data_IF_023440474892
#
_entry.id   IF_023440474892
#
_cell.length_a   1.000
_cell.length_b   1.000
_cell.length_c   1.000
_cell.angle_alpha   90.00
_cell.angle_beta   90.00
_cell.angle_gamma   90.00
#
_symmetry.space_group_name_H-M   'P 1'
#
loop_
_entity.id
_entity.type
_entity.pdbx_description
1 polymer ?
#
# COMPACT_ATOMS: atom_id res chain seq x y z
N UNK A 1 4.96 -1.60 -12.78
CA UNK A 1 3.65 -1.47 -12.91
C UNK A 1 3.33 -1.47 -11.23
N UNK A 2 3.76 -2.42 -10.26
CA UNK A 2 3.23 -2.39 -8.48
C UNK A 2 3.36 -0.49 -7.80
N UNK A 3 5.12 -0.43 -8.33
CA UNK A 3 5.22 0.69 -7.75
C UNK A 3 4.30 1.79 -7.97
N UNK A 4 4.32 2.45 -9.02
CA UNK A 4 2.81 2.96 -9.47
C UNK A 4 1.91 3.21 -9.01
N UNK A 5 1.07 1.88 -8.42
CA UNK A 5 0.22 1.88 -7.42
C UNK A 5 0.68 1.85 -5.82
N UNK A 6 1.84 1.69 -5.36
CA UNK A 6 2.13 1.95 -4.17
C UNK A 6 2.83 3.54 -4.02
N UNK A 7 2.86 4.16 -5.20
CA UNK A 7 3.04 5.66 -5.53
C UNK A 7 2.33 6.30 -5.25
N UNK A 8 0.68 5.99 -5.43
CA UNK A 8 -0.36 7.21 -5.74
C UNK A 8 -0.57 6.53 -4.10
N UNK A 9 -1.26 5.38 -3.69
CA UNK A 9 -1.13 4.91 -2.38
C UNK A 9 -0.72 5.70 -1.14
N UNK A 10 0.52 5.94 -1.49
CA UNK A 10 1.37 7.20 -0.37
C UNK A 10 1.05 8.42 -0.36
N UNK A 11 1.03 9.00 -1.58
CA UNK A 11 0.44 10.12 -2.27
C UNK A 11 -0.58 10.53 -1.68
N UNK A 12 -1.79 9.59 -1.74
CA UNK A 12 -2.95 10.05 -1.36
C UNK A 12 -2.89 9.42 0.63
N UNK A 13 -2.23 8.93 1.38
CA UNK A 13 -1.93 9.15 2.52
C UNK A 13 -1.15 10.57 2.82
N UNK A 14 -0.16 10.31 2.02
CA UNK A 14 0.50 12.18 2.54
C UNK A 14 -0.29 13.19 2.47
N UNK A 15 -1.57 13.41 1.53
CA UNK A 15 -1.99 14.53 1.08
C UNK A 15 -3.73 14.54 1.71
N UNK A 16 -4.12 13.56 2.10
CA UNK A 16 -5.58 13.42 2.75
C UNK A 16 -5.58 12.68 4.27
N UNK A 17 -4.48 11.71 4.76
CA UNK A 17 -5.18 11.07 5.76
C UNK A 17 -4.46 11.84 7.24
N UNK A 18 -3.69 12.01 7.01
CA UNK A 18 -2.69 12.93 7.90
C UNK A 18 -1.91 11.90 8.82
N UNK A 19 -1.48 10.80 8.11
CA UNK A 19 -1.06 9.65 8.92
C UNK A 19 0.22 9.96 8.88
N UNK A 20 0.58 9.19 10.51
CA UNK A 20 2.13 9.52 10.91
C UNK A 20 2.55 8.06 10.45
N UNK A 21 2.14 7.16 10.47
CA UNK A 21 2.76 5.69 9.96
C UNK A 21 1.86 5.08 8.90
N UNK A 22 2.57 4.86 7.89
CA UNK A 22 1.73 4.03 6.92
C UNK A 22 2.87 2.49 6.95
N UNK A 23 1.64 1.35 6.49
CA UNK A 23 2.21 -0.13 6.48
C UNK A 23 1.54 -0.63 5.13
N UNK A 24 2.76 -0.98 4.45
CA UNK A 24 2.89 -1.71 2.97
C UNK A 24 3.27 -2.77 2.96
N UNK A 25 2.44 -4.30 2.95
CA UNK A 25 2.82 -5.44 2.94
C UNK A 25 2.70 -6.24 1.79
N UNK A 26 3.23 -6.70 0.88
CA UNK A 26 3.58 -6.85 -0.25
C UNK A 26 3.84 -8.61 -0.19
N UNK A 27 2.63 -9.68 -0.72
CA UNK A 27 2.99 -11.00 -0.30
C UNK A 27 2.43 -11.33 -2.04
N UNK A 28 3.61 -12.50 -2.29
CA UNK A 28 3.31 -13.32 -3.74
C UNK A 28 2.97 -14.59 -3.11
N UNK A 29 1.83 -14.90 -3.40
CA UNK A 29 1.36 -16.49 -3.61
C UNK A 29 1.79 -16.89 -4.80
N UNK A 30 2.64 -18.14 -4.61
CA UNK A 30 3.32 -19.24 -5.75
C UNK A 30 1.80 -19.80 -6.36
N UNK A 31 0.96 -20.59 -5.46
CA UNK A 31 -0.12 -21.24 -5.88
C UNK A 31 -1.36 -20.62 -5.62
N UNK A 32 -2.22 -20.00 -6.11
CA UNK A 32 -2.12 -19.94 -7.62
C UNK A 32 -1.23 -18.42 -7.72
N UNK A 33 -0.15 -18.16 -8.65
CA UNK A 33 0.87 -17.05 -8.96
C UNK A 33 -0.20 -15.67 -8.98
N UNK A 34 -0.42 -15.00 -7.58
CA UNK A 34 -0.81 -13.96 -7.36
C UNK A 34 -0.30 -12.89 -6.76
N UNK A 35 -0.40 -11.67 -6.33
CA UNK A 35 0.76 -10.82 -5.78
C UNK A 35 -0.45 -9.98 -4.84
N UNK A 36 -0.44 -9.73 -3.89
CA UNK A 36 -1.51 -9.03 -2.79
C UNK A 36 -0.57 -8.14 -2.30
N UNK A 37 -0.93 -6.47 -2.59
CA UNK A 37 -0.62 -5.59 -1.37
C UNK A 37 -1.75 -5.58 -0.42
N UNK A 38 -1.04 -5.36 0.94
CA UNK A 38 -1.96 -4.69 1.79
C UNK A 38 -1.37 -3.47 1.82
N UNK A 39 -2.42 -2.37 2.22
CA UNK A 39 -1.84 -0.98 2.54
C UNK A 39 -3.02 -0.82 3.80
N UNK A 40 -2.24 -0.15 4.93
CA UNK A 40 -2.30 0.10 6.59
C UNK A 40 -2.17 1.79 6.52
N UNK A 41 -3.06 2.66 6.85
CA UNK A 41 -2.26 3.62 7.67
C UNK A 41 -3.62 4.11 8.84
N UNK A 42 -2.61 5.04 9.54
CA UNK A 42 -3.37 5.52 11.34
C UNK A 42 -3.85 7.04 10.77
N UNK A 43 -4.04 7.34 10.17
CA UNK A 43 -4.92 7.69 9.47
C UNK A 43 -6.50 8.11 9.79
N UNK A 44 -7.09 9.50 10.50
CA UNK A 44 -8.62 9.59 10.58
C UNK A 44 -9.02 9.09 8.86
#
# INVERSE_FOLDING_TARGET
>A
MVYRIVQELLHNSLKHAQAHRIEIVLHRDTQPAQLHLRYTDDGR
#
